data_IF_630640599708
#
_entry.id   IF_630640599708
#
_cell.length_a   1.000
_cell.length_b   1.000
_cell.length_c   1.000
_cell.angle_alpha   90.00
_cell.angle_beta   90.00
_cell.angle_gamma   90.00
#
_symmetry.space_group_name_H-M   'P 1'
#
loop_
_entity.id
_entity.type
_entity.pdbx_description
1 polymer ?
#
# COMPACT_ATOMS: atom_id res chain seq x y z
N UNK A 1 15.69 3.66 -28.70
CA UNK A 1 14.74 4.19 -28.39
C UNK A 1 14.62 5.07 -27.09
N UNK A 2 14.56 6.67 -27.03
CA UNK A 2 15.06 7.23 -25.68
C UNK A 2 13.51 7.74 -25.61
N UNK A 3 12.78 7.09 -24.34
CA UNK A 3 11.42 7.58 -23.70
C UNK A 3 11.82 9.02 -22.70
N UNK A 4 11.42 9.71 -23.82
CA UNK A 4 11.50 11.36 -22.84
C UNK A 4 10.37 11.65 -21.66
N UNK A 5 11.03 11.37 -19.97
CA UNK A 5 10.05 11.51 -19.26
C UNK A 5 9.68 13.07 -19.19
N UNK A 6 8.22 13.19 -19.22
CA UNK A 6 7.96 14.43 -19.57
C UNK A 6 6.93 14.76 -18.06
N UNK A 7 7.62 15.86 -17.04
CA UNK A 7 6.96 15.71 -16.36
C UNK A 7 5.87 16.65 -16.08
N UNK A 8 4.42 16.60 -15.38
CA UNK A 8 3.11 16.97 -15.20
C UNK A 8 3.32 17.29 -13.75
N UNK A 9 3.29 19.05 -13.62
CA UNK A 9 3.07 19.25 -12.11
C UNK A 9 1.44 19.40 -11.63
N UNK A 10 1.83 19.09 -10.51
CA UNK A 10 -0.01 18.49 -10.06
C UNK A 10 0.28 19.39 -9.01
N UNK A 11 -0.72 20.58 -8.82
CA UNK A 11 -0.89 21.33 -7.73
C UNK A 11 -1.79 20.29 -6.59
N UNK A 12 -1.40 19.77 -5.41
CA UNK A 12 -1.92 19.28 -4.30
C UNK A 12 -1.80 20.14 -3.39
N UNK A 13 -3.29 20.70 -2.56
CA UNK A 13 -3.12 21.92 -1.85
C UNK A 13 -2.52 22.03 -0.98
N UNK A 14 -1.34 23.36 -0.77
CA UNK A 14 -0.46 23.77 0.61
C UNK A 14 0.34 22.77 0.71
N UNK A 15 0.95 21.61 0.26
CA UNK A 15 2.56 20.45 0.39
C UNK A 15 3.15 21.22 -0.70
N UNK A 16 4.03 21.08 -0.52
CA UNK A 16 5.77 20.84 -1.52
C UNK A 16 5.36 19.98 -2.69
N UNK A 17 5.67 20.28 -3.48
CA UNK A 17 5.18 20.10 -5.24
C UNK A 17 6.31 18.04 -5.39
N UNK A 18 5.43 17.51 -5.01
CA UNK A 18 6.30 16.21 -5.52
C UNK A 18 6.24 16.17 -6.57
N UNK A 19 7.56 15.88 -7.82
CA UNK A 19 7.37 15.55 -8.85
C UNK A 19 7.56 14.00 -8.66
N UNK A 20 6.28 13.28 -9.54
CA UNK A 20 5.78 12.20 -9.79
C UNK A 20 6.23 11.65 -11.19
N UNK A 21 7.39 11.21 -11.12
CA UNK A 21 7.81 10.34 -12.62
C UNK A 21 6.85 9.35 -13.14
N UNK A 22 5.99 9.82 -13.67
CA UNK A 22 5.36 8.33 -14.66
C UNK A 22 5.92 8.42 -16.22
N UNK A 23 5.93 7.06 -16.28
CA UNK A 23 6.13 6.58 -17.85
C UNK A 23 4.94 7.38 -18.74
N UNK A 24 5.41 7.32 -20.22
CA UNK A 24 4.89 7.86 -21.03
C UNK A 24 3.19 7.36 -20.72
N UNK A 25 1.70 7.70 -20.91
CA UNK A 25 0.40 7.42 -20.97
C UNK A 25 0.66 6.54 -19.58
N UNK A 26 1.26 6.65 -18.48
CA UNK A 26 0.88 6.14 -16.65
C UNK A 26 0.30 7.21 -15.90
N UNK A 27 -0.88 7.35 -15.45
CA UNK A 27 -1.62 7.95 -14.68
C UNK A 27 -1.61 7.60 -13.37
N UNK A 28 -1.46 8.41 -12.33
CA UNK A 28 -1.86 8.28 -10.83
C UNK A 28 -3.25 8.55 -11.03
N UNK A 29 -4.08 7.22 -10.47
CA UNK A 29 -5.85 7.13 -10.00
C UNK A 29 -5.76 8.50 -8.77
N UNK A 30 -6.90 8.92 -9.20
CA UNK A 30 -7.35 10.40 -8.29
C UNK A 30 -7.54 10.05 -6.79
N UNK A 31 -7.53 10.44 -5.79
CA UNK A 31 -8.47 9.85 -4.67
C UNK A 31 -8.87 10.90 -4.14
N UNK A 32 -10.54 11.05 -3.52
CA UNK A 32 -11.43 10.23 -4.56
C UNK A 32 -11.68 10.56 -6.15
N UNK A 33 -11.92 9.60 -6.22
CA UNK A 33 -12.28 9.78 -8.06
C UNK A 33 -13.48 10.24 -8.22
N UNK A 34 -13.50 12.10 -8.74
CA UNK A 34 -14.92 12.52 -8.80
C UNK A 34 -14.93 12.56 -10.44
N UNK A 35 -14.63 12.53 -11.36
CA UNK A 35 -14.58 12.60 -12.78
C UNK A 35 -13.99 11.45 -13.28
N UNK A 36 -14.34 11.31 -14.17
CA UNK A 36 -13.29 10.44 -15.41
C UNK A 36 -12.56 11.15 -16.23
N UNK A 37 -12.59 12.54 -16.36
CA UNK A 37 -11.54 13.36 -16.87
C UNK A 37 -9.69 13.33 -16.64
N UNK A 38 -10.03 12.73 -15.35
CA UNK A 38 -8.58 12.18 -14.59
C UNK A 38 -7.84 11.30 -15.44
N UNK A 39 -8.78 10.29 -15.71
CA UNK A 39 -8.37 9.13 -16.37
C UNK A 39 -8.07 8.81 -17.67
N UNK A 40 -8.46 10.02 -18.53
CA UNK A 40 -8.94 10.40 -20.03
C UNK A 40 -7.45 10.07 -20.60
N UNK A 41 -7.01 9.48 -21.42
CA UNK A 41 -5.66 8.97 -22.36
C UNK A 41 -4.81 8.44 -21.76
N UNK A 42 -4.87 7.60 -20.58
CA UNK A 42 -4.35 7.12 -19.90
C UNK A 42 -4.24 5.37 -20.38
N UNK A 43 -2.88 5.08 -20.33
CA UNK A 43 -2.93 3.56 -20.80
C UNK A 43 -3.08 2.60 -19.79
N UNK A 44 -2.25 2.89 -18.51
CA UNK A 44 -2.09 2.41 -17.53
C UNK A 44 -2.74 3.34 -15.97
N UNK A 45 -3.28 3.12 -15.25
CA UNK A 45 -4.01 3.78 -14.03
C UNK A 45 -3.31 3.26 -12.82
N UNK A 46 -2.80 3.78 -12.16
CA UNK A 46 -1.45 3.41 -10.89
C UNK A 46 -2.96 3.80 -9.68
N UNK A 47 -2.67 3.13 -8.42
CA UNK A 47 -3.45 3.67 -7.08
C UNK A 47 -4.78 3.01 -7.15
N UNK A 48 -5.20 3.46 -5.58
CA UNK A 48 -6.72 3.31 -5.52
C UNK A 48 -7.92 3.96 -6.20
N UNK A 49 -8.93 3.12 -6.95
CA UNK A 49 -9.80 3.94 -7.88
C UNK A 49 -10.89 4.20 -6.49
N UNK A 50 -11.06 4.94 -5.93
CA UNK A 50 -11.71 5.38 -4.62
C UNK A 50 -13.34 6.18 -5.12
N UNK A 51 -13.91 5.48 -5.34
CA UNK A 51 -15.74 5.77 -5.56
C UNK A 51 -16.20 6.16 -4.04
N UNK A 52 -16.59 7.46 -3.97
CA UNK A 52 -17.28 8.22 -2.98
C UNK A 52 -18.11 9.01 -3.10
N UNK A 53 -19.34 8.96 -2.76
CA UNK A 53 -20.10 10.14 -2.27
C UNK A 53 -21.10 9.74 -3.58
N UNK A 54 -21.79 10.97 -4.70
CA UNK A 54 -22.66 10.75 -5.45
C UNK A 54 -22.31 10.28 -7.19
N UNK A 55 -22.68 10.07 -8.20
CA UNK A 55 -22.59 9.66 -9.39
C UNK A 55 -21.22 10.22 -10.22
N UNK A 56 -20.38 9.48 -10.55
CA UNK A 56 -19.06 10.03 -11.36
C UNK A 56 -19.63 10.94 -12.60
N UNK A 57 -19.09 12.20 -12.74
CA UNK A 57 -19.26 12.97 -14.03
C UNK A 57 -19.00 12.15 -14.88
N UNK A 58 -19.43 11.89 -16.07
CA UNK A 58 -19.47 11.26 -17.32
C UNK A 58 -18.28 11.98 -17.93
N UNK A 59 -16.98 11.21 -18.22
CA UNK A 59 -15.81 12.21 -19.41
C UNK A 59 -16.49 12.91 -20.56
N UNK A 60 -15.55 13.96 -20.47
CA UNK A 60 -15.99 14.78 -21.54
C UNK A 60 -15.38 14.22 -23.07
N UNK A 61 -14.49 13.35 -22.91
CA UNK A 61 -14.18 12.34 -24.54
C UNK A 61 -14.24 11.08 -24.20
N UNK A 62 -14.32 9.99 -24.70
CA UNK A 62 -14.31 8.44 -24.81
C UNK A 62 -13.34 8.62 -23.99
N UNK A 63 -13.47 7.41 -23.23
CA UNK A 63 -12.15 6.82 -22.73
C UNK A 63 -11.47 5.85 -23.73
N UNK A 64 -9.85 5.77 -23.50
CA UNK A 64 -10.04 4.74 -23.95
C UNK A 64 -8.97 3.35 -23.08
N UNK A 65 -9.46 2.12 -23.88
CA UNK A 65 -9.15 0.72 -22.95
C UNK A 65 -7.84 1.16 -22.20
N UNK A 66 -7.88 0.53 -20.88
CA UNK A 66 -6.45 1.27 -19.72
C UNK A 66 -6.62 0.08 -19.01
N UNK A 67 -4.87 -0.25 -18.53
CA UNK A 67 -4.91 -1.10 -17.24
C UNK A 67 -4.91 -0.39 -16.27
N UNK A 68 -5.44 -1.30 -14.67
CA UNK A 68 -5.53 -0.70 -13.73
C UNK A 68 -4.71 -2.17 -12.58
N UNK A 69 -3.68 -0.87 -12.39
CA UNK A 69 -3.02 -1.65 -10.70
C UNK A 69 -2.97 -0.92 -9.76
N UNK A 70 -3.99 -1.49 -9.21
CA UNK A 70 -4.32 -1.12 -7.79
C UNK A 70 -5.50 -1.48 -7.63
N UNK A 71 -6.51 -0.81 -6.49
CA UNK A 71 -7.91 -1.31 -6.27
C UNK A 71 -8.83 -0.31 -5.98
N UNK A 72 -10.35 -1.06 -6.61
CA UNK A 72 -11.15 -0.37 -6.97
C UNK A 72 -12.18 -0.69 -5.73
N UNK A 73 -12.33 0.71 -4.81
CA UNK A 73 -12.94 0.82 -3.77
C UNK A 73 -13.98 1.65 -3.42
N UNK A 74 -15.06 0.90 -3.17
CA UNK A 74 -16.30 0.97 -3.15
C UNK A 74 -16.99 1.58 -1.65
N UNK A 75 -16.69 3.24 -1.09
CA UNK A 75 -17.43 3.32 0.04
C UNK A 75 -18.23 4.58 -0.45
N UNK A 76 -19.52 4.28 0.75
CA UNK A 76 -20.64 4.97 0.72
C UNK A 76 -20.81 6.02 -0.30
N UNK A 77 -21.35 5.05 -1.48
CA UNK A 77 -21.10 6.09 -2.49
C UNK A 77 -22.75 5.49 -2.92
N UNK A 78 -23.46 6.25 -3.75
CA UNK A 78 -24.51 6.10 -4.62
C UNK A 78 -24.16 6.49 -6.08
N UNK A 79 -23.35 6.10 -6.95
CA UNK A 79 -23.02 6.09 -8.03
C UNK A 79 -23.86 4.53 -8.56
N UNK A 80 -24.58 5.18 -9.40
CA UNK A 80 -25.51 4.41 -10.14
C UNK A 80 -24.38 3.71 -11.42
N UNK A 81 -23.74 4.61 -12.37
CA UNK A 81 -22.79 4.53 -13.59
C UNK A 81 -21.46 3.92 -13.17
N UNK A 82 -21.08 2.45 -13.28
CA UNK A 82 -19.56 2.14 -13.13
C UNK A 82 -19.52 1.56 -14.50
N UNK A 83 -19.91 1.89 -15.89
CA UNK A 83 -19.75 1.54 -16.91
C UNK A 83 -18.46 1.92 -17.64
N UNK A 84 -17.49 2.92 -17.29
CA UNK A 84 -16.37 3.03 -17.60
C UNK A 84 -15.22 2.20 -16.92
N UNK A 85 -15.54 1.00 -15.90
CA UNK A 85 -14.93 0.13 -15.56
C UNK A 85 -14.94 -0.69 -17.28
N UNK A 86 -15.72 -0.88 -17.53
CA UNK A 86 -16.19 -1.82 -19.19
C UNK A 86 -14.53 -1.61 -20.28
N UNK A 87 -13.74 -0.15 -19.62
CA UNK A 87 -12.77 0.21 -20.58
C UNK A 87 -11.76 -0.75 -19.97
N UNK A 88 -11.72 -1.22 -18.61
CA UNK A 88 -10.23 -1.29 -18.10
C UNK A 88 -10.04 -2.78 -18.52
N UNK A 89 -8.40 -3.01 -19.64
CA UNK A 89 -8.74 -3.86 -20.16
C UNK A 89 -8.13 -5.48 -19.43
N UNK A 90 -7.07 -4.94 -18.38
CA UNK A 90 -6.86 -5.64 -17.35
C UNK A 90 -6.32 -4.92 -15.88
N UNK A 91 -7.22 -5.72 -14.69
CA UNK A 91 -6.98 -5.53 -13.45
C UNK A 91 -5.91 -6.53 -12.88
N UNK A 92 -4.96 -5.53 -12.55
CA UNK A 92 -3.93 -6.29 -11.78
C UNK A 92 -4.20 -5.87 -9.92
N UNK A 93 -4.45 -6.90 -9.48
CA UNK A 93 -4.72 -6.63 -7.89
C UNK A 93 -3.39 -7.14 -7.33
N UNK A 94 -2.24 -6.38 -7.20
CA UNK A 94 -1.15 -6.84 -6.14
C UNK A 94 -2.02 -7.42 -4.94
N UNK A 95 -1.60 -8.34 -4.60
CA UNK A 95 -1.68 -9.36 -3.83
C UNK A 95 -2.19 -8.34 -1.63
N UNK A 96 -1.07 -7.64 -1.98
CA UNK A 96 -0.60 -6.75 -1.02
C UNK A 96 -1.72 -5.41 -1.10
N UNK A 97 -2.48 -5.13 -2.17
CA UNK A 97 -3.01 -3.61 -2.44
C UNK A 97 -4.32 -3.47 -2.81
N UNK A 98 -5.05 -4.85 -2.19
CA UNK A 98 -6.96 -4.18 -1.67
C UNK A 98 -7.07 -4.95 -0.53
N UNK A 99 -6.56 -5.31 0.08
CA UNK A 99 -7.30 -5.35 1.69
C UNK A 99 -6.90 -4.32 2.12
N UNK A 100 -7.64 -4.34 3.17
CA UNK A 100 -7.71 -2.92 3.94
C UNK A 100 -6.47 -3.39 5.05
N UNK A 101 -5.17 -4.03 4.74
CA UNK A 101 -4.08 -4.14 5.71
C UNK A 101 -3.47 -3.02 6.73
N UNK A 102 -3.87 -3.49 7.57
CA UNK A 102 -3.35 -2.28 8.63
C UNK A 102 -1.87 -2.31 8.59
N UNK A 103 -0.95 -0.88 8.22
CA UNK A 103 0.15 -0.72 8.19
C UNK A 103 0.50 -0.01 9.55
N UNK A 104 1.44 -0.49 10.13
CA UNK A 104 2.23 -0.42 11.56
C UNK A 104 3.57 0.05 11.45
N UNK A 105 3.61 0.75 12.23
CA UNK A 105 5.59 1.20 12.36
C UNK A 105 5.92 0.00 13.15
N UNK A 106 7.08 -0.06 12.82
CA UNK A 106 8.31 -1.00 13.20
C UNK A 106 8.44 -0.39 14.18
N UNK A 107 9.78 -1.61 15.03
CA UNK A 107 10.14 -1.27 16.58
C UNK A 107 11.09 -2.32 17.39
N UNK A 108 11.11 -2.48 18.50
CA UNK A 108 11.40 -3.59 19.29
C UNK A 108 10.24 -4.59 19.77
N UNK A 109 10.27 -5.66 19.13
CA UNK A 109 8.79 -6.48 19.50
C UNK A 109 8.80 -6.85 20.92
N UNK A 110 8.53 -6.03 21.71
CA UNK A 110 8.01 -6.21 23.44
C UNK A 110 6.65 -6.89 23.17
N UNK A 111 5.82 -7.08 24.91
CA UNK A 111 4.45 -7.67 24.62
C UNK A 111 3.40 -6.36 24.69
N UNK A 112 4.15 -5.43 24.91
CA UNK A 112 3.49 -3.91 24.69
C UNK A 112 3.56 -3.35 23.32
N UNK A 113 4.31 -3.59 22.57
CA UNK A 113 4.28 -3.32 21.13
C UNK A 113 3.56 -4.39 20.32
N UNK A 114 3.06 -5.13 20.86
CA UNK A 114 2.72 -6.68 20.29
C UNK A 114 1.36 -6.29 20.78
N UNK A 115 0.60 -6.34 21.79
CA UNK A 115 -0.70 -5.36 22.45
C UNK A 115 -1.28 -4.16 21.57
N UNK A 116 -0.21 -3.36 21.55
CA UNK A 116 -0.87 -1.76 21.37
C UNK A 116 -0.94 -1.97 19.73
N UNK A 117 0.16 -2.61 19.01
CA UNK A 117 0.38 -2.22 17.77
C UNK A 117 0.14 -3.54 16.55
N UNK A 118 0.51 -4.45 17.10
CA UNK A 118 0.33 -5.93 16.17
C UNK A 118 -1.22 -6.56 16.19
N UNK A 119 -1.63 -7.27 17.59
CA UNK A 119 -3.16 -7.42 18.06
C UNK A 119 -3.98 -6.24 17.81
N UNK A 120 -3.96 -4.86 18.82
CA UNK A 120 -5.10 -4.02 18.87
C UNK A 120 -5.57 -3.71 17.30
N UNK A 121 -4.67 -3.24 16.18
CA UNK A 121 -5.05 -2.46 14.81
C UNK A 121 -4.91 -3.80 13.99
N UNK A 122 -5.13 -5.10 14.12
CA UNK A 122 -4.94 -6.45 12.86
C UNK A 122 -4.05 -6.39 11.34
N UNK A 123 -2.74 -5.63 12.46
CA UNK A 123 -1.43 -5.63 11.66
C UNK A 123 -1.48 -6.26 10.06
N UNK A 124 -0.83 -6.03 8.86
CA UNK A 124 -0.70 -7.29 8.08
C UNK A 124 0.49 -6.62 7.21
N UNK A 125 0.91 -5.26 7.23
CA UNK A 125 1.94 -4.78 7.12
C UNK A 125 2.90 -4.26 7.91
N UNK A 126 4.58 -4.26 8.04
CA UNK A 126 5.16 -3.92 9.19
C UNK A 126 5.40 -2.58 8.07
N UNK A 127 6.28 -1.08 8.90
CA UNK A 127 7.31 0.29 7.69
C UNK A 127 7.48 0.52 9.00
N UNK A 128 9.34 -0.17 8.81
CA UNK A 128 10.59 0.08 9.50
C UNK A 128 10.94 -1.37 9.76
N UNK A 129 12.31 -1.29 10.72
CA UNK A 129 12.66 -2.59 11.49
C UNK A 129 11.57 -3.15 12.14
N UNK A 130 11.73 -4.31 12.81
CA UNK A 130 11.36 -5.39 13.27
C UNK A 130 12.35 -6.33 13.70
N UNK A 131 12.68 -5.66 15.10
CA UNK A 131 13.84 -6.05 16.30
C UNK A 131 13.00 -7.36 17.26
N UNK A 132 12.97 -8.04 16.87
CA UNK A 132 13.17 -9.12 17.93
C UNK A 132 14.32 -9.78 18.82
N UNK A 133 14.70 -9.04 19.99
CA UNK A 133 15.81 -9.04 20.76
C UNK A 133 15.54 -9.45 22.20
N UNK A 134 16.27 -10.25 22.66
CA UNK A 134 16.13 -10.84 24.49
C UNK A 134 15.31 -11.42 24.61
N UNK A 135 14.28 -11.83 23.92
CA UNK A 135 12.89 -12.31 24.27
C UNK A 135 12.74 -13.28 25.01
N UNK A 136 12.51 -12.97 26.54
CA UNK A 136 12.21 -13.49 27.91
C UNK A 136 10.71 -13.99 27.87
N UNK A 137 9.72 -13.83 27.26
CA UNK A 137 8.36 -13.58 27.69
C UNK A 137 8.06 -14.06 26.96
N UNK A 138 6.35 -14.85 27.25
CA UNK A 138 5.38 -15.78 26.49
C UNK A 138 5.37 -15.87 25.24
N UNK A 139 5.90 -17.02 24.54
CA UNK A 139 6.03 -17.22 22.75
C UNK A 139 4.21 -17.44 22.56
N UNK A 140 3.26 -17.43 23.31
CA UNK A 140 2.24 -16.84 22.67
C UNK A 140 1.64 -15.83 22.31
N UNK A 141 2.22 -14.68 22.93
CA UNK A 141 2.25 -13.54 22.80
C UNK A 141 2.69 -13.05 21.05
N UNK A 142 3.45 -13.64 20.69
CA UNK A 142 4.21 -13.64 19.57
C UNK A 142 3.19 -14.27 18.35
N UNK A 143 2.24 -14.97 18.57
CA UNK A 143 1.22 -15.66 17.91
C UNK A 143 0.82 -14.47 17.22
N UNK A 144 0.44 -13.74 17.80
CA UNK A 144 -0.14 -12.37 17.10
C UNK A 144 0.76 -12.26 15.75
N UNK A 145 1.70 -12.29 15.58
CA UNK A 145 2.96 -11.81 14.06
C UNK A 145 1.99 -13.11 13.01
N UNK A 146 1.13 -13.61 13.36
CA UNK A 146 0.72 -14.75 12.18
C UNK A 146 0.27 -13.95 10.93
N UNK A 147 -0.12 -12.24 11.69
CA UNK A 147 -1.13 -12.09 10.95
C UNK A 147 -0.21 -11.18 9.89
N UNK A 148 1.28 -10.72 10.40
CA UNK A 148 1.96 -10.02 9.58
C UNK A 148 1.95 -10.44 7.80
N UNK A 149 1.76 -9.97 7.39
CA UNK A 149 2.24 -10.48 5.49
C UNK A 149 3.27 -10.39 5.17
N UNK A 150 3.84 -8.73 5.16
CA UNK A 150 4.74 -7.93 4.56
C UNK A 150 5.66 -6.91 5.68
N UNK A 151 6.79 -7.06 5.44
CA UNK A 151 7.56 -5.94 6.22
C UNK A 151 8.31 -5.01 5.39
N UNK A 152 8.79 -3.65 5.35
CA UNK A 152 8.89 -2.82 4.42
C UNK A 152 10.03 -2.17 5.31
N UNK A 153 11.58 -2.93 5.48
CA UNK A 153 12.70 -2.64 6.93
C UNK A 153 13.08 -3.80 6.78
N UNK A 154 13.82 -4.01 7.64
CA UNK A 154 14.77 -5.18 8.24
C UNK A 154 13.66 -5.74 9.39
N UNK A 155 14.35 -7.47 9.17
CA UNK A 155 13.34 -8.44 10.29
C UNK A 155 14.81 -9.20 10.84
N UNK A 156 14.95 -8.02 12.48
CA UNK A 156 16.07 -8.42 13.31
C UNK A 156 15.52 -9.66 14.00
N UNK A 157 16.30 -10.92 14.05
CA UNK A 157 15.67 -11.89 15.63
C UNK A 157 17.29 -12.12 16.25
N UNK A 158 17.69 -11.43 17.51
CA UNK A 158 18.94 -11.32 17.92
C UNK A 158 18.93 -11.84 18.99
N UNK A 159 19.81 -12.31 19.98
CA UNK A 159 20.14 -13.08 21.08
C UNK A 159 18.77 -13.72 21.90
N UNK A 160 17.56 -14.07 21.56
CA UNK A 160 16.59 -14.90 21.74
C UNK A 160 16.96 -16.74 22.15
N UNK A 161 17.59 -17.11 23.15
CA UNK A 161 17.45 -18.30 23.63
C UNK A 161 16.59 -19.53 23.79
N UNK A 162 15.35 -18.96 24.19
CA UNK A 162 14.19 -19.73 24.60
C UNK A 162 13.16 -19.26 23.03
N UNK A 163 13.80 -18.95 21.85
CA UNK A 163 12.96 -18.83 21.02
C UNK A 163 13.40 -19.41 19.65
N UNK A 164 13.34 -20.89 19.92
CA UNK A 164 14.21 -22.26 19.18
C UNK A 164 12.90 -22.19 18.18
N UNK A 165 12.10 -21.65 18.00
CA UNK A 165 11.34 -21.61 16.71
C UNK A 165 10.29 -20.36 16.25
N UNK A 166 10.05 -20.07 14.95
CA UNK A 166 9.73 -18.76 14.30
C UNK A 166 8.59 -19.00 13.66
N UNK A 167 7.94 -19.88 14.24
CA UNK A 167 6.33 -20.13 13.66
C UNK A 167 5.12 -19.28 13.75
N UNK A 168 5.76 -18.37 14.76
CA UNK A 168 4.92 -17.33 14.89
C UNK A 168 5.06 -16.37 13.72
N UNK A 169 5.99 -16.42 12.97
CA UNK A 169 6.34 -15.82 11.65
C UNK A 169 5.59 -16.70 10.27
N UNK A 170 4.86 -17.35 10.61
CA UNK A 170 4.45 -18.42 9.46
C UNK A 170 3.15 -17.97 8.53
N UNK A 171 2.81 -16.53 9.00
CA UNK A 171 2.39 -15.66 7.86
C UNK A 171 2.91 -14.79 7.10
N UNK A 172 4.14 -14.37 7.35
CA UNK A 172 5.35 -13.26 6.82
C UNK A 172 5.65 -14.01 5.33
N UNK A 173 5.09 -13.16 4.10
CA UNK A 173 5.48 -13.41 2.63
C UNK A 173 6.08 -13.06 2.05
N UNK A 174 6.64 -12.00 2.77
CA UNK A 174 7.57 -10.49 2.14
C UNK A 174 8.42 -9.94 3.12
N UNK A 175 9.71 -9.76 3.05
CA UNK A 175 10.26 -8.57 3.20
C UNK A 175 11.32 -8.02 2.25
N UNK A 176 10.96 -6.74 2.39
CA UNK A 176 11.48 -5.53 1.41
C UNK A 176 11.90 -4.49 2.20
N UNK A 177 13.39 -4.38 2.01
CA UNK A 177 14.33 -3.89 2.67
C UNK A 177 14.80 -2.65 2.89
N UNK A 178 13.94 -2.38 1.14
CA UNK A 178 13.91 -1.23 0.56
C UNK A 178 15.77 -0.42 0.23
N UNK A 179 15.77 0.62 -0.28
CA UNK A 179 17.01 1.42 -0.36
C UNK A 179 17.62 1.60 0.77
N UNK A 180 18.65 2.13 0.78
CA UNK A 180 19.79 2.58 1.81
C UNK A 180 18.96 3.93 1.82
N UNK A 181 18.70 4.60 1.27
CA UNK A 181 17.90 5.79 1.51
C UNK A 181 16.63 6.01 2.30
N UNK A 182 15.65 4.84 1.91
CA UNK A 182 14.39 4.73 2.38
C UNK A 182 14.54 4.47 3.65
N UNK A 183 15.86 3.31 4.41
CA UNK A 183 15.95 3.12 5.44
C UNK A 183 16.10 4.04 6.34
N UNK A 184 17.15 5.54 5.98
CA UNK A 184 17.29 6.47 6.93
C UNK A 184 15.62 7.02 7.51
N UNK A 185 14.81 7.09 6.72
CA UNK A 185 13.17 7.97 7.26
C UNK A 185 12.91 7.32 8.20
N UNK A 186 13.06 5.73 8.44
CA UNK A 186 13.01 4.85 9.50
C UNK A 186 13.64 4.32 10.92
N UNK A 187 14.94 4.98 11.06
CA UNK A 187 15.66 4.27 11.61
C UNK A 187 15.27 5.02 13.06
N UNK A 188 14.84 4.40 14.44
CA UNK A 188 14.70 4.56 15.40
C UNK A 188 15.74 4.72 15.86
#
# INVERSE_FOLDING_TARGET
>A
MHDIMKSKPRSIGNGHPRVEFHAFNQCSAPKPLTSLDDVVGCESVFGDIVLRGSTLLPPNKPLKPFNHIGCVVVKNSTVENIDFLSNMKAHMNPPWFCKNEKVCMGGIVIPDYISSTIAGYQCAIIKGDVIIENWKGNTRALQHLKSIRKIIGVLRVLNNLDLVNLDFLAGLQEIDAGTTEQRKQYTV
#
